data_IF_168231956638
#
_entry.id   IF_168231956638
#
_cell.length_a   1.000
_cell.length_b   1.000
_cell.length_c   1.000
_cell.angle_alpha   90.00
_cell.angle_beta   90.00
_cell.angle_gamma   90.00
#
_symmetry.space_group_name_H-M   'P 1'
#
loop_
_entity.id
_entity.type
_entity.pdbx_description
1 polymer ?
#
# COMPACT_ATOMS: atom_id res chain seq x y z
N UNK A 1 1.56 -18.70 -1.17
CA UNK A 1 2.40 -17.82 -0.25
C UNK A 1 2.75 -16.26 -0.97
N UNK A 2 1.66 -15.53 -0.97
CA UNK A 2 2.45 -14.25 -1.62
C UNK A 2 1.83 -12.87 -0.63
N UNK A 3 2.60 -12.19 -0.05
CA UNK A 3 2.45 -10.35 -0.17
C UNK A 3 3.48 -10.10 1.18
N UNK A 4 4.27 -9.40 0.70
CA UNK A 4 5.22 -8.52 1.88
C UNK A 4 4.41 -7.34 2.07
N UNK A 5 5.55 -6.93 2.99
CA UNK A 5 5.27 -6.07 3.90
C UNK A 5 4.95 -4.53 3.88
N UNK A 6 4.20 -3.77 5.29
CA UNK A 6 4.33 -2.32 4.84
C UNK A 6 4.87 -1.97 6.60
N UNK A 7 5.24 -0.91 6.75
CA UNK A 7 6.00 -0.26 7.84
C UNK A 7 5.52 0.88 8.96
N UNK A 8 5.47 1.01 9.78
CA UNK A 8 4.84 2.11 10.66
C UNK A 8 5.73 2.02 12.21
N UNK A 9 5.81 3.67 12.23
CA UNK A 9 6.97 4.01 13.56
C UNK A 9 6.30 4.20 14.60
N UNK A 10 7.03 3.84 16.03
CA UNK A 10 6.60 4.55 17.43
C UNK A 10 7.81 6.23 17.25
N UNK A 11 6.88 6.92 17.71
CA UNK A 11 7.28 8.47 17.66
C UNK A 11 7.40 9.54 16.53
N UNK A 12 6.40 9.08 15.41
CA UNK A 12 6.38 10.17 14.60
C UNK A 12 6.08 11.52 14.78
N UNK A 13 7.03 12.20 14.43
CA UNK A 13 6.97 13.93 14.65
C UNK A 13 6.14 14.12 12.61
N UNK A 14 5.95 14.94 12.62
CA UNK A 14 5.34 15.63 10.94
C UNK A 14 6.65 16.00 10.58
N UNK A 15 6.79 14.55 9.45
CA UNK A 15 7.84 14.44 8.70
C UNK A 15 6.94 15.22 7.35
N UNK A 16 7.80 16.08 6.84
CA UNK A 16 7.32 16.56 5.52
C UNK A 16 8.01 15.79 4.25
N UNK A 17 8.32 14.81 4.67
CA UNK A 17 9.36 13.73 3.69
C UNK A 17 8.46 12.94 3.46
N UNK A 18 8.53 12.37 1.75
CA UNK A 18 7.72 10.87 1.48
C UNK A 18 8.44 9.65 2.19
N UNK A 19 9.36 9.69 2.91
CA UNK A 19 10.65 8.56 2.81
C UNK A 19 10.98 9.03 4.42
N UNK A 20 11.43 7.62 5.42
CA UNK A 20 12.02 7.84 6.33
C UNK A 20 13.16 8.92 6.63
N UNK A 21 13.43 9.71 7.29
CA UNK A 21 14.80 10.77 7.73
C UNK A 21 16.07 9.53 7.67
N UNK A 22 16.15 8.50 8.75
CA UNK A 22 16.86 7.33 8.62
C UNK A 22 17.19 6.48 7.76
N UNK A 23 16.63 6.55 6.59
CA UNK A 23 16.71 5.81 5.01
C UNK A 23 15.94 4.19 5.16
N UNK A 24 17.05 2.86 4.81
CA UNK A 24 16.51 1.76 5.63
C UNK A 24 16.33 1.33 6.64
N UNK A 25 17.20 2.32 7.48
CA UNK A 25 16.97 2.27 9.17
C UNK A 25 15.81 2.80 9.71
N UNK A 26 15.38 3.95 9.22
CA UNK A 26 13.82 4.37 9.22
C UNK A 26 12.57 3.74 9.12
N UNK A 27 12.82 2.53 8.79
CA UNK A 27 11.77 1.60 8.58
C UNK A 27 11.51 0.75 9.86
N UNK A 28 10.25 0.22 10.01
CA UNK A 28 9.87 -0.67 11.51
C UNK A 28 8.84 -1.91 10.54
N UNK A 29 9.34 -2.80 10.76
CA UNK A 29 8.46 -4.40 9.99
C UNK A 29 7.11 -4.30 10.64
N UNK A 30 5.99 -3.97 10.08
CA UNK A 30 5.04 -4.51 10.27
C UNK A 30 4.73 -5.65 10.22
N UNK A 31 3.91 -6.19 11.06
CA UNK A 31 2.65 -7.83 10.65
C UNK A 31 3.18 -9.18 10.63
N UNK A 32 4.46 -9.16 10.88
CA UNK A 32 4.61 -10.71 11.05
C UNK A 32 3.53 -11.76 11.77
N UNK A 33 2.93 -10.68 12.45
CA UNK A 33 1.46 -11.26 13.11
C UNK A 33 0.55 -12.15 12.63
N UNK A 34 0.15 -13.00 12.63
CA UNK A 34 -0.57 -13.50 11.70
C UNK A 34 -2.35 -12.88 11.70
N UNK A 35 -2.40 -12.23 13.38
CA UNK A 35 -3.67 -11.98 13.28
C UNK A 35 -3.82 -10.31 12.75
N UNK A 36 -2.92 -9.90 12.15
CA UNK A 36 -2.67 -8.38 11.73
C UNK A 36 -3.68 -8.54 10.67
N UNK A 37 -4.76 -7.26 10.52
CA UNK A 37 -5.27 -7.12 9.45
C UNK A 37 -5.63 -7.09 8.03
N UNK A 38 -3.88 -6.63 7.62
CA UNK A 38 -3.84 -7.11 6.39
C UNK A 38 -3.59 -8.37 5.97
N UNK A 39 -2.74 -8.95 6.72
CA UNK A 39 -2.78 -10.66 6.45
C UNK A 39 -4.17 -11.64 6.26
N UNK A 40 -5.10 -11.01 7.09
CA UNK A 40 -6.58 -11.46 7.51
C UNK A 40 -7.43 -11.89 6.05
N UNK A 41 -7.43 -13.49 5.74
CA UNK A 41 -8.08 -13.76 4.70
C UNK A 41 -9.53 -13.39 4.76
N UNK A 42 -9.99 -13.88 5.85
CA UNK A 42 -11.23 -14.41 6.19
C UNK A 42 -12.49 -14.06 5.41
N UNK A 43 -12.80 -12.93 4.91
CA UNK A 43 -13.81 -12.76 3.87
C UNK A 43 -13.58 -12.47 2.84
N UNK A 44 -12.02 -11.75 2.14
CA UNK A 44 -12.39 -11.71 0.63
C UNK A 44 -11.97 -12.71 -0.05
N UNK A 45 -12.44 -13.07 -1.38
CA UNK A 45 -11.86 -14.02 -2.16
C UNK A 45 -10.38 -13.71 -2.67
N UNK A 46 -10.38 -12.30 -2.67
CA UNK A 46 -8.99 -12.19 -3.50
C UNK A 46 -8.09 -12.10 -2.66
N UNK A 47 -6.85 -12.02 -3.36
CA UNK A 47 -5.32 -11.34 -2.63
C UNK A 47 -5.06 -9.71 -2.76
N UNK A 48 -4.61 -9.63 -1.76
CA UNK A 48 -3.70 -8.39 -1.88
C UNK A 48 -3.18 -7.95 -3.42
N UNK A 49 -2.25 -8.84 -3.81
CA UNK A 49 -1.64 -8.98 -5.08
C UNK A 49 -2.79 -8.81 -6.21
N UNK A 50 -3.74 -9.53 -5.99
CA UNK A 50 -4.65 -9.47 -6.98
C UNK A 50 -5.27 -8.20 -7.10
N UNK A 51 -5.60 -7.99 -5.83
CA UNK A 51 -6.56 -6.48 -5.52
C UNK A 51 -5.53 -5.63 -5.98
N UNK A 52 -4.18 -5.20 -6.35
CA UNK A 52 -2.70 -4.37 -6.38
C UNK A 52 -3.34 -4.11 -7.84
N UNK A 53 -2.84 -4.71 -8.32
CA UNK A 53 -2.59 -5.28 -10.09
C UNK A 53 -4.03 -4.96 -11.01
N UNK A 54 -4.94 -5.96 -10.11
CA UNK A 54 -6.36 -5.82 -11.15
C UNK A 54 -7.00 -4.04 -10.61
N UNK A 55 -6.65 -3.31 -9.60
CA UNK A 55 -7.85 -2.41 -9.08
C UNK A 55 -7.22 -1.25 -9.19
N UNK A 56 -5.50 -1.46 -8.48
CA UNK A 56 -4.78 -0.18 -8.29
C UNK A 56 -3.28 0.04 -9.50
N UNK A 57 -2.68 -0.52 -9.53
CA UNK A 57 -1.94 -0.96 -10.81
C UNK A 57 -2.60 -0.48 -12.47
N UNK A 58 -3.89 -1.26 -12.32
CA UNK A 58 -4.24 -1.58 -13.02
C UNK A 58 -3.33 -2.57 -14.78
N UNK A 59 -2.44 -3.47 -14.09
CA UNK A 59 -1.91 -3.96 -15.14
C UNK A 59 -1.58 -5.69 -14.87
N UNK A 60 -0.93 -6.36 -15.47
CA UNK A 60 -0.88 -7.53 -15.35
C UNK A 60 0.13 -7.82 -14.49
N UNK A 61 -0.06 -9.23 -13.88
CA UNK A 61 0.56 -9.37 -12.23
C UNK A 61 1.88 -10.13 -12.71
N UNK A 62 3.29 -9.39 -12.53
CA UNK A 62 4.43 -10.31 -12.85
C UNK A 62 4.98 -11.03 -12.51
N UNK A 63 4.03 -11.19 -11.19
CA UNK A 63 3.82 -12.79 -10.14
C UNK A 63 5.24 -12.33 -8.97
N UNK A 64 5.66 -11.19 -9.13
CA UNK A 64 7.01 -10.82 -8.18
C UNK A 64 5.88 -10.53 -6.92
N UNK A 65 7.10 -10.39 -5.65
CA UNK A 65 6.98 -9.35 -4.43
C UNK A 65 6.83 -8.35 -4.69
N UNK A 66 5.16 -7.95 -4.24
CA UNK A 66 4.75 -6.31 -4.29
C UNK A 66 5.52 -5.95 -2.48
N UNK A 67 6.26 -4.87 -2.59
CA UNK A 67 6.14 -3.91 -1.08
C UNK A 67 5.79 -2.85 -1.37
N UNK A 68 4.79 -2.19 -0.39
CA UNK A 68 4.31 -0.77 -0.73
C UNK A 68 4.69 -0.19 0.81
N UNK A 69 5.12 0.94 0.48
CA UNK A 69 5.64 2.01 1.56
C UNK A 69 4.42 2.96 1.85
N UNK A 70 3.41 3.17 3.23
CA UNK A 70 2.73 3.93 2.80
C UNK A 70 3.01 4.56 4.34
N UNK A 71 1.81 5.71 4.51
CA UNK A 71 2.26 6.13 6.53
C UNK A 71 0.61 5.06 6.86
N UNK A 72 0.70 4.76 7.79
CA UNK A 72 -0.40 4.56 8.36
C UNK A 72 -1.63 5.45 8.66
N UNK A 73 -2.95 5.25 9.15
CA UNK A 73 -4.09 6.10 9.28
C UNK A 73 -4.71 6.34 8.33
N UNK A 74 -4.01 6.10 7.19
CA UNK A 74 -4.01 7.06 5.94
C UNK A 74 -4.07 8.35 5.99
N UNK A 75 -2.83 8.71 6.12
CA UNK A 75 -2.30 9.93 6.55
C UNK A 75 -1.84 11.03 5.34
N UNK A 76 -2.61 11.01 4.11
CA UNK A 76 -2.01 12.05 3.15
C UNK A 76 -2.32 13.31 2.46
N UNK A 77 -1.76 13.68 1.81
CA UNK A 77 -1.70 15.41 1.70
C UNK A 77 -1.59 15.20 0.13
N UNK A 78 -2.56 15.47 -0.76
CA UNK A 78 -2.08 15.16 -2.38
C UNK A 78 -3.04 16.72 -3.04
N UNK A 79 -2.02 16.97 -4.11
CA UNK A 79 -2.89 17.99 -4.61
C UNK A 79 -4.08 18.04 -5.56
N UNK A 80 -4.54 19.17 -6.17
CA UNK A 80 -5.73 19.19 -7.09
C UNK A 80 -5.38 17.96 -8.22
N UNK A 81 -4.54 18.79 -8.54
CA UNK A 81 -3.43 18.31 -10.27
C UNK A 81 -3.11 16.58 -10.01
N UNK A 82 -2.69 16.59 -8.63
CA UNK A 82 -2.45 15.14 -8.43
C UNK A 82 -3.36 14.35 -8.55
N UNK A 83 -4.74 14.51 -8.17
CA UNK A 83 -6.00 13.88 -7.76
C UNK A 83 -6.21 13.63 -9.50
N UNK A 84 -6.24 14.82 -10.25
CA UNK A 84 -6.82 14.66 -11.64
C UNK A 84 -5.98 13.80 -12.27
N UNK A 85 -4.97 13.51 -11.85
CA UNK A 85 -3.91 12.36 -13.30
C UNK A 85 -4.54 10.99 -13.22
N UNK A 86 -5.64 10.96 -12.51
CA UNK A 86 -6.44 9.68 -13.03
C UNK A 86 -7.71 10.12 -13.28
N UNK A 87 -8.76 8.96 -14.10
CA UNK A 87 -10.08 9.91 -14.35
C UNK A 87 -10.99 9.62 -12.92
N UNK A 88 -12.13 10.10 -13.06
CA UNK A 88 -13.15 10.00 -11.96
C UNK A 88 -13.71 8.87 -12.06
N UNK A 89 -13.73 7.89 -13.12
CA UNK A 89 -14.44 6.37 -13.02
C UNK A 89 -12.88 5.54 -12.27
N UNK A 90 -11.44 5.67 -12.33
CA UNK A 90 -10.81 5.19 -11.48
C UNK A 90 -11.30 5.26 -9.80
N UNK A 91 -11.31 6.33 -9.24
CA UNK A 91 -11.76 5.98 -8.37
C UNK A 91 -13.04 5.72 -7.65
N UNK A 92 -14.15 5.55 -8.57
CA UNK A 92 -15.76 5.12 -8.45
C UNK A 92 -15.27 3.62 -8.27
N UNK A 93 -14.27 2.57 -9.32
CA UNK A 93 -14.29 1.44 -9.37
C UNK A 93 -13.32 0.93 -7.71
N UNK A 94 -12.45 1.85 -7.21
CA UNK A 94 -12.10 1.67 -6.03
C UNK A 94 -12.86 2.41 -4.62
N UNK A 95 -14.10 3.10 -4.87
CA UNK A 95 -15.01 3.14 -3.57
C UNK A 95 -16.34 2.57 -3.88
N UNK A 96 -16.23 1.60 -4.96
CA UNK A 96 -17.38 0.65 -5.67
C UNK A 96 -17.20 -0.75 -4.62
N UNK A 97 -16.19 -1.40 -4.52
CA UNK A 97 -14.90 -2.42 -3.85
C UNK A 97 -14.86 -2.45 -2.33
N UNK A 98 -15.47 -1.35 -1.64
CA UNK A 98 -15.22 -0.71 -0.48
C UNK A 98 -16.57 -0.41 -0.06
N UNK A 99 -17.61 -0.29 -0.44
CA UNK A 99 -18.55 0.73 -0.22
C UNK A 99 -19.99 -0.62 0.14
N UNK A 100 -19.45 -1.66 -0.38
CA UNK A 100 -20.80 -2.82 -0.36
C UNK A 100 -20.33 -4.06 1.19
N UNK A 101 -19.43 -3.79 1.24
CA UNK A 101 -18.49 -5.15 2.91
C UNK A 101 -18.93 -4.89 3.84
N UNK A 102 -19.07 -5.52 5.05
CA UNK A 102 -19.49 -5.09 6.35
C UNK A 102 -18.16 -4.93 6.84
N UNK A 103 -16.90 -5.55 6.46
CA UNK A 103 -15.91 -5.15 6.89
C UNK A 103 -14.86 -5.34 5.81
N UNK A 104 -14.43 -4.59 5.00
CA UNK A 104 -14.29 -4.88 3.27
C UNK A 104 -12.31 -4.83 3.87
N UNK A 105 -11.52 -6.03 3.73
CA UNK A 105 -9.89 -6.38 3.73
C UNK A 105 -9.48 -4.97 2.91
N UNK A 106 -10.06 -4.93 1.79
CA UNK A 106 -9.83 -4.12 0.36
C UNK A 106 -9.73 -2.69 1.34
N UNK A 107 -9.96 -2.32 2.51
CA UNK A 107 -10.24 -0.81 2.96
C UNK A 107 -8.67 -0.53 3.24
N UNK A 108 -8.05 -1.83 4.00
CA UNK A 108 -6.81 -1.77 4.35
C UNK A 108 -5.76 -1.98 3.24
N UNK A 109 -6.22 -2.21 2.59
CA UNK A 109 -5.23 -2.28 0.86
C UNK A 109 -5.36 -1.20 0.69
N UNK A 110 -6.08 -0.56 0.15
CA UNK A 110 -6.85 0.89 0.07
C UNK A 110 -5.74 2.07 0.70
N UNK A 111 -5.69 1.59 1.85
CA UNK A 111 -4.70 2.29 2.42
C UNK A 111 -3.16 1.97 2.15
N UNK A 112 -2.90 1.08 2.83
CA UNK A 112 -1.80 -0.03 1.83
C UNK A 112 -0.97 0.95 0.72
N UNK A 113 -2.00 1.05 0.07
CA UNK A 113 -1.85 1.59 -1.52
C UNK A 113 -1.67 2.83 -2.17
N UNK A 114 -2.34 3.58 -0.89
CA UNK A 114 -2.54 5.48 -1.32
C UNK A 114 -1.85 6.02 -2.03
N UNK A 115 -0.04 5.74 -1.76
CA UNK A 115 0.54 6.43 -2.98
C UNK A 115 0.39 6.07 -4.22
N UNK A 116 0.02 5.05 -4.75
CA UNK A 116 0.12 4.39 -6.10
C UNK A 116 -1.01 4.56 -7.42
N UNK A 117 -1.85 5.05 -5.82
CA UNK A 117 -3.26 5.59 -6.11
C UNK A 117 -3.51 6.64 -7.04
N UNK A 118 -2.47 7.61 -6.25
CA UNK A 118 -2.17 9.21 -7.08
C UNK A 118 -0.94 9.12 -7.99
N UNK A 119 0.17 8.14 -8.01
CA UNK A 119 1.16 8.53 -8.42
C UNK A 119 1.35 7.14 -9.51
N UNK A 120 0.15 7.37 -10.60
CA UNK A 120 0.09 6.19 -12.06
C UNK A 120 1.53 6.18 -12.05
N UNK A 121 2.21 7.29 -12.24
CA UNK A 121 3.31 7.44 -13.34
C UNK A 121 5.06 6.72 -12.84
N UNK A 122 4.59 6.61 -11.28
CA UNK A 122 5.99 5.57 -10.95
C UNK A 122 5.64 4.85 -9.80
N UNK A 123 4.78 3.85 -10.10
CA UNK A 123 4.54 2.83 -9.05
C UNK A 123 5.15 2.06 -8.11
N UNK A 124 4.99 1.73 -7.09
CA UNK A 124 6.37 1.35 -6.03
C UNK A 124 6.02 -0.75 -6.63
N UNK A 125 5.36 -1.06 -7.15
CA UNK A 125 5.59 -2.41 -8.38
C UNK A 125 6.85 -2.18 -9.55
N UNK A 126 7.24 -0.83 -9.85
CA UNK A 126 7.90 -1.08 -10.85
C UNK A 126 9.07 -0.09 -10.41
N UNK A 127 9.20 0.98 -9.48
CA UNK A 127 10.59 1.40 -9.38
C UNK A 127 10.10 1.79 -7.26
N UNK A 128 10.87 1.59 -6.56
CA UNK A 128 10.83 1.78 -5.16
C UNK A 128 10.38 3.11 -4.85
N UNK A 129 9.66 3.53 -3.92
CA UNK A 129 9.85 5.20 -3.71
C UNK A 129 11.00 5.61 -2.82
N UNK A 130 11.21 4.80 -2.21
CA UNK A 130 12.77 4.96 -0.87
C UNK A 130 13.25 4.02 -0.92
N UNK A 131 14.96 4.43 -0.23
CA UNK A 131 15.32 3.07 0.21
C UNK A 131 14.66 2.63 0.97
N UNK A 132 14.32 0.43 0.79
CA UNK A 132 14.14 -0.07 1.27
C UNK A 132 15.17 -0.99 2.01
N UNK A 133 14.51 -1.52 3.48
CA UNK A 133 15.45 -2.18 4.09
C UNK A 133 15.73 -3.82 3.20
N UNK A 134 16.92 -4.23 3.48
CA UNK A 134 17.33 -5.18 2.64
C UNK A 134 16.49 -6.84 3.42
N UNK A 135 15.82 -7.17 1.88
CA UNK A 135 14.24 -8.41 2.24
C UNK A 135 14.97 -9.30 2.98
N UNK A 136 15.94 -10.04 3.71
CA UNK A 136 16.14 -10.74 4.77
C UNK A 136 16.15 -10.76 5.96
N UNK A 137 15.96 -8.99 6.10
CA UNK A 137 15.61 -8.16 7.47
C UNK A 137 14.28 -8.28 7.72
N UNK A 138 13.53 -8.74 7.14
CA UNK A 138 11.73 -9.03 6.78
C UNK A 138 11.59 -10.43 7.05
N UNK A 139 12.07 -11.50 7.31
CA UNK A 139 12.22 -12.87 7.67
C UNK A 139 11.82 -12.54 9.02
N UNK A 140 10.45 -13.22 9.21
CA UNK A 140 10.80 -13.67 10.98
C UNK A 140 11.97 -14.03 11.79
#
# INVERSE_FOLDING_TARGET
DTTRLGYIFPGYRKGRGRCPEKGAKGWTPWNLEPTHPHRQRAESSRSLLDFYHELVARDEPDNGPLILAYAQGARFAVSRERVLRRPLEYYADLLLTVSNALDPQEGYWIEASWYDIFHPEALQSQVPTCELPATDSLRP
#
